data_IF_978961670245
#
_entry.id   IF_978961670245
#
_cell.length_a   1.000
_cell.length_b   1.000
_cell.length_c   1.000
_cell.angle_alpha   90.00
_cell.angle_beta   90.00
_cell.angle_gamma   90.00
#
_symmetry.space_group_name_H-M   'P 1'
#
loop_
_entity.id
_entity.type
_entity.pdbx_description
1 polymer ?
#
# COMPACT_ATOMS: atom_id res chain seq x y z
N UNK A 1 -21.70 -2.09 19.42
CA UNK A 1 -21.93 -1.54 18.39
C UNK A 1 -21.28 -0.44 17.97
N UNK A 2 -19.81 -1.12 17.71
CA UNK A 2 -18.33 0.03 17.66
C UNK A 2 -17.68 -0.66 16.16
N UNK A 3 -18.18 -1.43 15.35
CA UNK A 3 -17.21 -1.41 14.17
C UNK A 3 -17.47 -1.37 13.34
N UNK A 4 -18.61 -0.73 12.75
CA UNK A 4 -19.46 -0.23 11.84
C UNK A 4 -18.88 1.70 11.62
N UNK A 5 -18.45 2.27 12.58
CA UNK A 5 -18.73 3.82 12.82
C UNK A 5 -16.77 3.92 12.04
N UNK A 6 -15.73 3.39 12.19
CA UNK A 6 -14.68 3.56 11.55
C UNK A 6 -14.49 3.37 10.11
N UNK A 7 -15.48 2.02 9.58
CA UNK A 7 -15.38 2.27 8.02
C UNK A 7 -16.28 3.26 7.51
N UNK A 8 -17.23 4.19 8.02
CA UNK A 8 -17.81 5.63 7.67
C UNK A 8 -16.49 6.79 7.83
N UNK A 9 -15.91 6.94 8.67
CA UNK A 9 -14.76 7.98 9.05
C UNK A 9 -13.67 8.25 7.86
N UNK A 10 -13.54 6.87 7.35
CA UNK A 10 -12.37 7.64 5.71
C UNK A 10 -13.50 7.65 4.70
N UNK A 11 -14.43 8.75 3.99
CA UNK A 11 -15.04 9.17 2.81
C UNK A 11 -13.74 9.27 2.00
N UNK A 12 -13.83 8.27 1.33
CA UNK A 12 -13.05 8.58 -0.68
C UNK A 12 -14.32 9.21 -0.98
N UNK A 13 -14.17 10.57 -0.98
CA UNK A 13 -15.43 10.69 -1.37
C UNK A 13 -15.41 10.76 -2.95
N UNK A 14 -14.88 10.19 -3.40
CA UNK A 14 -15.11 9.32 -4.97
C UNK A 14 -14.11 7.77 -4.99
N UNK A 15 -14.83 7.07 -5.69
CA UNK A 15 -14.11 5.71 -5.85
C UNK A 15 -12.49 6.11 -6.85
N UNK A 16 -12.54 7.44 -7.71
CA UNK A 16 -11.36 7.83 -7.83
C UNK A 16 -10.33 8.25 -6.86
N UNK A 17 -10.91 8.95 -5.94
CA UNK A 17 -9.55 8.84 -4.32
C UNK A 17 -9.04 7.98 -4.16
N UNK A 18 -10.48 7.08 -3.60
CA UNK A 18 -9.85 5.56 -3.47
C UNK A 18 -8.76 4.75 -4.16
N UNK A 19 -9.10 4.77 -5.59
CA UNK A 19 -8.25 4.27 -6.53
C UNK A 19 -6.71 4.69 -6.36
N UNK A 20 -6.55 6.05 -5.97
CA UNK A 20 -5.32 6.66 -5.99
C UNK A 20 -4.79 6.56 -5.14
N UNK A 21 -5.24 6.67 -3.65
CA UNK A 21 -4.75 6.48 -2.45
C UNK A 21 -4.21 4.81 -2.31
N UNK A 22 -5.50 4.11 -2.87
CA UNK A 22 -4.72 2.64 -3.06
C UNK A 22 -3.18 2.00 -3.72
N UNK A 23 -3.36 2.76 -4.98
CA UNK A 23 -2.31 3.09 -6.02
C UNK A 23 -0.70 3.67 -5.63
N UNK A 24 -1.28 5.19 -4.43
CA UNK A 24 -0.05 5.84 -4.24
C UNK A 24 0.70 4.91 -2.99
N UNK A 25 -0.31 3.45 -1.77
CA UNK A 25 -0.35 2.78 -0.80
C UNK A 25 0.97 1.99 -1.96
N UNK A 26 0.13 0.84 -2.91
CA UNK A 26 1.30 0.00 -3.55
C UNK A 26 2.85 0.37 -3.69
N UNK A 27 2.75 1.26 -4.70
CA UNK A 27 3.89 2.26 -4.71
C UNK A 27 4.97 2.23 -3.62
N UNK A 28 4.31 2.49 -2.65
CA UNK A 28 5.30 2.90 -1.22
C UNK A 28 5.45 1.52 -1.01
N UNK A 29 4.99 0.49 -0.44
CA UNK A 29 4.96 -0.88 -0.29
C UNK A 29 5.77 -1.55 -0.95
N UNK A 30 5.90 -1.29 -2.28
CA UNK A 30 7.02 -1.60 -3.59
C UNK A 30 8.02 -1.24 -3.37
N UNK A 31 8.66 -0.50 -3.48
CA UNK A 31 9.30 0.88 -3.81
C UNK A 31 10.45 1.56 -2.38
N UNK A 32 8.88 1.84 -1.81
CA UNK A 32 10.27 2.48 -0.53
C UNK A 32 9.99 1.73 1.18
N UNK A 33 9.59 0.53 1.00
CA UNK A 33 9.54 -0.09 2.23
C UNK A 33 10.73 -0.73 2.05
N UNK A 34 12.14 -1.03 2.82
CA UNK A 34 12.87 -2.06 3.16
C UNK A 34 12.18 -3.40 3.34
N UNK A 35 11.93 -4.47 3.31
CA UNK A 35 11.74 -5.62 3.95
C UNK A 35 12.75 -6.42 4.77
N UNK A 36 12.71 -7.04 5.46
CA UNK A 36 13.53 -7.76 6.78
C UNK A 36 13.12 -9.07 5.98
N UNK A 37 12.56 -9.55 5.78
CA UNK A 37 12.15 -10.70 5.00
C UNK A 37 13.27 -10.97 3.73
N UNK A 38 13.29 -9.53 3.01
CA UNK A 38 14.16 -9.56 1.79
C UNK A 38 15.89 -8.89 1.85
N UNK A 39 16.27 -9.39 3.17
CA UNK A 39 17.46 -8.59 3.47
C UNK A 39 17.25 -7.18 3.44
N UNK A 40 16.12 -6.51 3.80
CA UNK A 40 16.00 -5.11 3.61
C UNK A 40 16.00 -4.21 2.30
N UNK A 41 16.07 -5.14 1.51
CA UNK A 41 15.66 -4.56 0.15
C UNK A 41 13.82 -4.58 -0.35
N UNK A 42 14.01 -3.59 -1.30
CA UNK A 42 12.56 -3.15 -1.41
C UNK A 42 12.05 -4.68 -1.95
N UNK A 43 11.08 -4.87 -2.59
CA UNK A 43 9.93 -5.94 -3.14
C UNK A 43 10.18 -5.80 -5.00
N UNK A 44 10.52 -4.54 -5.34
CA UNK A 44 11.01 -4.14 -6.67
C UNK A 44 12.35 -4.44 -6.87
N UNK A 45 13.04 -4.22 -5.98
CA UNK A 45 14.83 -4.43 -5.98
C UNK A 45 14.73 -5.97 -6.24
N UNK A 46 14.18 -6.60 -5.12
CA UNK A 46 13.81 -8.57 -5.43
C UNK A 46 13.50 -9.06 -6.59
N UNK A 47 12.45 -8.43 -6.67
CA UNK A 47 11.56 -9.09 -8.30
C UNK A 47 12.79 -8.81 -9.21
N UNK A 48 13.21 -7.15 -9.35
CA UNK A 48 14.14 -6.71 -10.71
C UNK A 48 15.79 -7.48 -10.40
N UNK A 49 15.76 -8.34 -9.40
CA UNK A 49 17.04 -9.48 -8.99
C UNK A 49 16.91 -10.75 -9.66
N UNK A 50 15.25 -11.28 -9.95
CA UNK A 50 14.75 -12.31 -9.96
C UNK A 50 14.60 -12.91 -11.35
N UNK A 51 14.94 -11.38 -12.09
CA UNK A 51 13.66 -11.59 -14.20
C UNK A 51 15.45 -11.74 -14.52
#
# INVERSE_FOLDING_TARGET
>A
MLKRQRAHRHRFETLQHASRVIGDWIQFYNHRRPHQALKMMTLAEAFALAA
#
